data_IF_593273440833
#
_entry.id   IF_593273440833
#
_cell.length_a   1.000
_cell.length_b   1.000
_cell.length_c   1.000
_cell.angle_alpha   90.00
_cell.angle_beta   90.00
_cell.angle_gamma   90.00
#
_symmetry.space_group_name_H-M   'P 1'
#
loop_
_entity.id
_entity.type
_entity.pdbx_description
1 polymer ?
#
# COMPACT_ATOMS: atom_id res chain seq x y z
N UNK A 1 -3.10 -21.54 5.02
CA UNK A 1 -2.94 -22.80 5.65
C UNK A 1 -3.80 -23.50 4.75
N UNK A 2 -3.52 -24.34 3.85
CA UNK A 2 -4.62 -25.37 3.58
C UNK A 2 -4.47 -26.93 3.88
N UNK A 3 -5.28 -26.82 4.75
CA UNK A 3 -5.28 -28.67 5.68
C UNK A 3 -6.37 -28.91 4.68
N UNK A 4 -5.37 -30.43 3.86
CA UNK A 4 -5.94 -31.53 3.11
C UNK A 4 -5.19 -31.93 1.66
N UNK A 5 -4.38 -32.87 1.86
CA UNK A 5 -3.53 -33.10 0.77
C UNK A 5 -4.35 -33.95 -0.46
N UNK A 6 -5.65 -33.52 -0.63
CA UNK A 6 -6.56 -34.35 -1.45
C UNK A 6 -7.74 -33.16 -2.14
N UNK A 7 -7.36 -32.09 -2.18
CA UNK A 7 -7.90 -31.23 -3.10
C UNK A 7 -6.80 -30.29 -4.42
N UNK A 8 -6.72 -31.20 -5.17
CA UNK A 8 -6.53 -30.25 -6.18
C UNK A 8 -7.30 -29.17 -7.18
N UNK A 9 -7.56 -28.11 -5.85
CA UNK A 9 -7.90 -26.88 -6.11
C UNK A 9 -6.58 -25.82 -7.23
N UNK A 10 -7.27 -26.09 -8.38
CA UNK A 10 -6.40 -25.22 -9.65
C UNK A 10 -6.55 -23.53 -8.91
N UNK A 11 -5.61 -23.08 -8.10
CA UNK A 11 -5.48 -21.31 -7.68
C UNK A 11 -5.61 -20.72 -9.24
N UNK A 12 -6.86 -20.19 -9.46
CA UNK A 12 -7.08 -19.18 -10.73
C UNK A 12 -6.99 -17.77 -10.25
N UNK A 13 -6.24 -17.14 -10.62
CA UNK A 13 -5.74 -15.87 -10.83
C UNK A 13 -6.19 -15.00 -11.19
N UNK A 14 -7.15 -14.04 -10.77
CA UNK A 14 -8.12 -12.95 -11.93
C UNK A 14 -7.00 -11.62 -11.79
N UNK A 15 -7.44 -11.12 -12.90
CA UNK A 15 -6.22 -10.42 -13.37
C UNK A 15 -6.19 -8.80 -12.92
N UNK A 16 -5.23 -8.64 -12.49
CA UNK A 16 -4.45 -7.53 -11.74
C UNK A 16 -5.01 -6.01 -12.83
N UNK A 17 -5.26 -5.02 -11.57
CA UNK A 17 -5.87 -3.97 -12.44
C UNK A 17 -4.39 -3.13 -12.41
N UNK A 18 -4.39 -3.14 -13.70
CA UNK A 18 -3.12 -1.67 -14.38
C UNK A 18 -3.78 -0.34 -14.44
N UNK A 19 -2.74 0.60 -13.61
CA UNK A 19 -3.23 1.99 -13.80
C UNK A 19 -2.44 2.91 -14.06
N UNK A 20 -3.25 3.70 -14.69
CA UNK A 20 -2.09 4.37 -15.72
C UNK A 20 -1.55 5.67 -14.44
N UNK A 21 -0.94 6.67 -14.81
CA UNK A 21 0.20 7.88 -14.04
C UNK A 21 -0.74 8.49 -13.07
N UNK A 22 -2.12 8.82 -14.03
CA UNK A 22 -3.38 9.96 -13.96
C UNK A 22 -3.87 9.02 -12.44
N UNK A 23 -4.36 7.64 -13.20
CA UNK A 23 -5.35 7.07 -12.16
C UNK A 23 -4.41 6.75 -10.73
N UNK A 24 -3.05 6.55 -10.89
CA UNK A 24 -2.13 6.18 -9.69
C UNK A 24 -2.23 7.67 -8.56
N UNK A 25 -2.05 8.66 -10.03
CA UNK A 25 -1.60 10.47 -8.56
C UNK A 25 -3.20 10.32 -8.11
N UNK A 26 -4.15 10.26 -8.62
CA UNK A 26 -5.88 10.28 -8.08
C UNK A 26 -6.00 9.63 -6.88
N UNK A 27 -5.45 8.27 -6.85
CA UNK A 27 -5.72 6.80 -5.84
C UNK A 27 -4.98 7.11 -4.81
N UNK A 28 -3.79 7.98 -4.60
CA UNK A 28 -2.89 8.41 -3.45
C UNK A 28 -3.38 8.87 -2.69
N UNK A 29 -2.91 8.48 -0.87
CA UNK A 29 -3.19 9.46 0.30
C UNK A 29 -1.68 10.77 0.44
N UNK A 30 -1.72 11.54 1.59
CA UNK A 30 -0.93 12.16 1.87
C UNK A 30 0.38 11.39 2.38
N UNK A 31 -0.13 9.90 2.77
CA UNK A 31 0.95 9.26 3.58
C UNK A 31 1.91 7.77 2.58
N UNK A 32 1.04 8.09 1.08
CA UNK A 32 1.70 7.50 0.05
C UNK A 32 2.58 8.28 -0.94
N UNK A 33 3.62 7.47 -1.55
CA UNK A 33 3.90 7.88 -2.69
C UNK A 33 3.49 6.98 -4.18
N UNK A 34 3.63 7.77 -5.43
CA UNK A 34 4.08 6.82 -6.60
C UNK A 34 5.21 7.01 -7.00
N UNK A 35 6.05 5.82 -7.23
CA UNK A 35 7.32 5.74 -7.77
C UNK A 35 7.32 5.54 -9.21
N UNK A 36 7.93 6.00 -9.81
CA UNK A 36 7.66 6.12 -11.15
C UNK A 36 9.38 5.99 -11.69
N UNK A 37 9.30 5.16 -13.26
CA UNK A 37 10.29 4.12 -13.97
C UNK A 37 10.10 4.46 -15.45
N UNK A 38 10.96 4.19 -16.23
CA UNK A 38 10.45 4.50 -17.53
C UNK A 38 9.46 3.34 -17.66
N UNK A 39 9.72 2.38 -17.36
CA UNK A 39 9.16 0.68 -17.76
C UNK A 39 8.05 0.83 -16.22
N UNK A 40 7.98 1.18 -15.61
CA UNK A 40 6.85 0.78 -14.38
C UNK A 40 6.79 2.32 -13.64
N UNK A 41 5.21 1.90 -12.23
CA UNK A 41 4.93 2.75 -12.19
C UNK A 41 3.97 2.19 -10.89
N UNK A 42 4.73 2.40 -9.55
CA UNK A 42 3.83 1.61 -8.59
C UNK A 42 4.02 2.31 -7.23
N UNK A 43 2.61 1.92 -6.58
CA UNK A 43 1.97 2.56 -5.25
C UNK A 43 2.99 1.94 -4.43
N UNK A 44 3.61 3.51 -3.30
CA UNK A 44 4.08 2.41 -2.05
C UNK A 44 3.90 3.75 -0.89
N UNK A 45 4.04 3.26 0.19
CA UNK A 45 4.57 4.22 1.44
C UNK A 45 5.16 5.05 1.39
N UNK A 46 5.20 6.35 2.27
CA UNK A 46 6.17 7.30 2.39
C UNK A 46 7.42 6.67 3.26
N UNK A 47 6.81 6.04 4.44
CA UNK A 47 7.34 5.44 5.37
C UNK A 47 7.36 3.57 4.67
N UNK A 48 8.04 2.66 4.35
CA UNK A 48 8.01 1.64 4.06
C UNK A 48 7.92 0.47 5.16
N UNK A 49 8.46 0.76 6.94
CA UNK A 49 8.31 0.37 7.40
C UNK A 49 7.61 0.28 8.51
N UNK A 50 6.64 -0.45 8.25
CA UNK A 50 5.25 -0.65 9.42
C UNK A 50 5.63 -0.36 10.58
N UNK A 51 6.33 -0.85 11.58
CA UNK A 51 6.65 -0.29 12.98
C UNK A 51 7.23 1.27 12.88
N UNK A 52 7.97 1.76 12.11
CA UNK A 52 7.99 3.42 11.80
C UNK A 52 6.79 4.21 11.51
N UNK A 53 5.93 3.51 10.41
CA UNK A 53 4.95 4.29 10.25
C UNK A 53 4.25 4.20 11.34
N UNK A 54 3.57 3.37 11.85
CA UNK A 54 2.61 3.50 13.52
C UNK A 54 3.33 4.53 14.66
N UNK A 55 4.13 4.17 14.49
CA UNK A 55 4.81 5.21 15.65
C UNK A 55 4.57 6.87 14.88
N UNK A 56 5.27 7.46 13.81
CA UNK A 56 4.81 8.63 13.23
C UNK A 56 3.69 8.61 13.37
N UNK A 57 2.18 7.81 12.84
CA UNK A 57 1.01 8.17 12.89
C UNK A 57 0.64 8.39 14.54
N UNK A 58 1.10 7.87 15.37
CA UNK A 58 0.49 8.21 16.95
C UNK A 58 0.94 9.75 17.15
N UNK A 59 2.02 9.85 17.01
CA UNK A 59 3.26 10.91 17.26
C UNK A 59 2.59 12.32 16.37
N UNK A 60 1.99 12.09 15.58
CA UNK A 60 1.19 13.25 14.39
C UNK A 60 -0.21 13.52 15.36
N UNK A 61 -0.55 12.39 15.78
CA UNK A 61 -2.12 12.26 16.90
C UNK A 61 -1.83 13.29 17.65
N UNK A 62 -0.82 12.72 18.64
CA UNK A 62 -0.10 13.47 19.85
C UNK A 62 -0.05 14.82 19.61
N UNK A 63 0.72 15.64 18.83
CA UNK A 63 1.15 17.01 18.39
C UNK A 63 -0.34 17.41 17.94
N UNK A 64 -1.35 17.20 17.26
CA UNK A 64 -2.56 17.46 16.78
C UNK A 64 -3.24 17.78 18.06
N UNK A 65 -3.27 16.73 18.97
CA UNK A 65 -4.10 17.01 20.07
C UNK A 65 -3.69 17.79 21.12
N UNK A 66 -2.17 18.10 21.08
CA UNK A 66 -1.81 19.01 21.97
C UNK A 66 -1.49 20.84 21.22
N UNK A 67 -2.08 20.71 20.39
CA UNK A 67 -1.72 22.32 19.49
C UNK A 67 -3.94 22.46 19.04
N UNK A 68 -4.50 22.10 19.92
CA UNK A 68 -6.01 22.11 20.21
C UNK A 68 -6.20 22.17 21.33
#
# INVERSE_FOLDING_TARGET
>A
NVRSATKDQTQTMNRPRILTLEEALQFINDDELVEVTPESIRLRKKILNKNVREKEAKRIKQMMQENE
#
